data_IF_295350003444
#
_entry.id   IF_295350003444
#
_cell.length_a   1.000
_cell.length_b   1.000
_cell.length_c   1.000
_cell.angle_alpha   90.00
_cell.angle_beta   90.00
_cell.angle_gamma   90.00
#
_symmetry.space_group_name_H-M   'P 1'
#
loop_
_entity.id
_entity.type
_entity.pdbx_description
1 polymer ?
#
# COMPACT_ATOMS: atom_id res chain seq x y z
N UNK A 1 15.93 41.42 -40.86
CA UNK A 1 14.60 42.17 -42.17
C UNK A 1 15.75 41.22 -43.43
N UNK A 2 15.60 39.91 -43.60
CA UNK A 2 16.32 39.21 -44.65
C UNK A 2 15.74 38.14 -45.07
N UNK A 3 15.06 37.50 -44.53
CA UNK A 3 13.79 36.43 -44.42
C UNK A 3 12.50 36.30 -45.38
N UNK A 4 12.29 37.73 -44.74
CA UNK A 4 10.86 38.23 -45.95
C UNK A 4 11.08 38.74 -47.28
N UNK A 5 12.73 39.12 -47.43
CA UNK A 5 12.84 39.52 -49.16
C UNK A 5 13.07 38.93 -49.54
N UNK A 6 13.49 37.23 -48.88
CA UNK A 6 13.69 36.09 -49.98
C UNK A 6 12.63 35.61 -50.77
N UNK A 7 11.52 35.73 -49.83
CA UNK A 7 10.16 35.09 -49.77
C UNK A 7 9.29 35.82 -50.58
N UNK A 8 9.62 37.28 -51.62
CA UNK A 8 8.62 38.05 -52.37
C UNK A 8 7.73 37.60 -53.18
N UNK A 9 7.63 36.05 -53.95
CA UNK A 9 6.82 35.62 -54.80
C UNK A 9 5.59 34.95 -53.45
N UNK A 10 4.34 34.92 -53.91
CA UNK A 10 3.12 34.85 -53.15
C UNK A 10 3.41 33.15 -53.16
N UNK A 11 3.62 32.26 -54.00
CA UNK A 11 3.97 30.66 -53.66
C UNK A 11 4.84 30.05 -53.10
N UNK A 12 6.11 30.86 -52.85
CA UNK A 12 7.11 30.69 -51.76
C UNK A 12 6.63 30.88 -50.68
N UNK A 13 5.94 32.20 -50.41
CA UNK A 13 5.12 32.23 -48.81
C UNK A 13 4.13 30.93 -48.66
N UNK A 14 3.33 30.26 -49.50
CA UNK A 14 2.73 29.75 -49.07
C UNK A 14 2.99 28.32 -48.88
N UNK A 15 4.12 27.60 -49.62
CA UNK A 15 4.74 26.62 -49.10
C UNK A 15 5.21 26.98 -47.98
N UNK A 16 6.18 27.60 -47.41
CA UNK A 16 6.89 28.22 -46.04
C UNK A 16 5.27 27.74 -45.14
N UNK A 17 4.20 28.38 -45.31
CA UNK A 17 3.28 28.67 -44.64
C UNK A 17 3.05 26.91 -44.29
N UNK A 18 2.48 26.38 -45.45
CA UNK A 18 1.81 25.16 -45.57
C UNK A 18 3.23 23.80 -44.72
N UNK A 19 4.49 24.30 -45.04
CA UNK A 19 5.87 23.30 -44.11
C UNK A 19 5.70 23.63 -42.54
N UNK A 20 5.14 24.83 -42.34
CA UNK A 20 5.19 25.16 -41.10
C UNK A 20 3.86 25.13 -40.12
N UNK A 21 2.88 24.72 -41.06
CA UNK A 21 1.59 23.99 -40.56
C UNK A 21 1.39 22.98 -40.38
N UNK A 22 2.55 21.91 -41.55
CA UNK A 22 2.83 20.33 -41.11
C UNK A 22 3.57 20.04 -40.38
N UNK A 23 4.48 21.09 -39.79
CA UNK A 23 5.39 20.58 -38.70
C UNK A 23 4.37 20.90 -37.48
N UNK A 24 3.61 21.88 -37.82
CA UNK A 24 3.11 21.89 -36.23
C UNK A 24 1.89 21.06 -35.90
N UNK A 25 1.24 20.91 -37.13
CA UNK A 25 0.49 19.30 -36.85
C UNK A 25 1.30 18.46 -36.25
N UNK A 26 2.53 17.83 -36.96
CA UNK A 26 3.43 16.34 -36.23
C UNK A 26 3.66 17.09 -35.05
N UNK A 27 3.71 17.70 -34.26
CA UNK A 27 4.06 18.01 -33.21
C UNK A 27 3.21 18.20 -32.18
N UNK A 28 1.82 18.70 -32.44
CA UNK A 28 0.41 18.44 -31.86
C UNK A 28 0.04 17.25 -31.42
N UNK A 29 0.18 16.40 -32.73
CA UNK A 29 0.02 14.69 -32.42
C UNK A 29 0.65 14.19 -31.73
N UNK A 30 2.01 14.61 -31.63
CA UNK A 30 3.15 13.80 -30.80
C UNK A 30 3.28 14.09 -29.82
N UNK A 31 2.70 15.12 -28.98
CA UNK A 31 2.66 16.02 -27.95
C UNK A 31 1.05 15.26 -27.24
N UNK A 32 0.35 14.84 -28.02
CA UNK A 32 -1.00 14.41 -27.17
C UNK A 32 -0.81 12.93 -27.72
N UNK A 33 -0.12 12.32 -28.39
CA UNK A 33 0.47 10.85 -28.22
C UNK A 33 1.09 10.47 -26.78
N UNK A 34 1.74 11.26 -26.75
CA UNK A 34 3.00 11.52 -25.56
C UNK A 34 1.89 11.76 -23.97
N UNK A 35 0.95 12.09 -24.14
CA UNK A 35 0.10 12.86 -23.21
C UNK A 35 -1.01 11.59 -22.92
N UNK A 36 -1.52 11.02 -23.82
CA UNK A 36 -1.41 9.44 -23.65
C UNK A 36 -1.33 8.56 -22.72
N UNK A 37 -0.18 8.75 -23.48
CA UNK A 37 1.10 7.01 -23.32
C UNK A 37 1.30 7.32 -21.42
N UNK A 38 1.76 8.98 -21.43
CA UNK A 38 2.34 9.41 -19.83
C UNK A 38 1.00 9.24 -18.79
N UNK A 39 0.28 9.18 -18.96
CA UNK A 39 -1.72 9.46 -18.58
C UNK A 39 -1.64 7.78 -18.06
N UNK A 40 -1.94 7.23 -19.06
CA UNK A 40 -1.76 5.47 -18.92
C UNK A 40 -0.94 5.06 -18.36
N UNK A 41 0.59 5.25 -18.64
CA UNK A 41 1.58 5.19 -17.54
C UNK A 41 1.66 4.77 -16.45
N UNK A 42 1.26 6.47 -15.79
CA UNK A 42 1.27 6.30 -14.59
C UNK A 42 -0.45 5.86 -13.88
N UNK A 43 -1.54 5.77 -14.39
CA UNK A 43 -2.48 4.63 -13.95
C UNK A 43 -1.92 3.19 -13.74
N UNK A 44 -1.15 2.59 -14.71
CA UNK A 44 -0.79 1.30 -14.76
C UNK A 44 0.14 1.47 -14.01
N UNK A 45 0.77 2.20 -13.10
CA UNK A 45 2.10 2.19 -12.42
C UNK A 45 1.91 2.40 -11.16
N UNK A 46 0.07 3.32 -10.51
CA UNK A 46 -0.33 3.27 -9.63
C UNK A 46 -1.20 1.71 -9.33
N UNK A 47 -1.84 1.29 -9.95
CA UNK A 47 -2.59 -0.17 -9.84
C UNK A 47 -1.18 -0.97 -9.83
N UNK A 48 -0.14 -1.24 -10.19
CA UNK A 48 0.95 -1.83 -9.84
C UNK A 48 1.20 -1.53 -8.16
N UNK A 49 1.20 -0.59 -7.87
CA UNK A 49 1.51 -0.15 -5.99
C UNK A 49 0.27 -0.23 -5.84
N UNK A 50 -1.17 -0.53 -5.87
CA UNK A 50 -1.70 -1.25 -4.99
C UNK A 50 -1.90 -2.69 -5.01
N UNK A 51 -1.60 -3.26 -6.47
CA UNK A 51 -1.42 -4.80 -6.09
C UNK A 51 -0.54 -4.87 -5.10
N UNK A 52 0.91 -4.53 -4.64
CA UNK A 52 2.25 -4.65 -3.96
C UNK A 52 1.73 -4.42 -2.70
N UNK A 53 0.41 -3.27 -2.41
CA UNK A 53 0.17 -2.95 -0.94
C UNK A 53 -0.81 -3.35 -0.57
N UNK A 54 -1.73 -4.72 -1.65
CA UNK A 54 -2.74 -5.61 -1.38
C UNK A 54 -1.65 -7.23 -1.29
N UNK A 55 -0.57 -7.29 -1.36
CA UNK A 55 0.49 -8.58 -1.07
C UNK A 55 0.81 -8.38 0.49
N UNK A 56 1.84 -6.66 0.30
CA UNK A 56 1.79 -6.26 1.55
C UNK A 56 0.86 -6.94 2.94
N UNK A 57 -0.26 -6.02 2.61
CA UNK A 57 -1.63 -6.67 3.73
C UNK A 57 -1.62 -7.86 4.20
N UNK A 58 -1.69 -8.65 2.75
CA UNK A 58 -1.96 -10.17 3.16
C UNK A 58 -0.94 -11.18 4.12
N UNK A 59 0.63 -10.60 3.46
CA UNK A 59 1.50 -10.95 4.27
C UNK A 59 1.35 -10.85 5.39
N UNK A 60 1.43 -9.20 5.82
CA UNK A 60 1.50 -9.03 7.74
C UNK A 60 0.26 -9.75 8.47
N UNK A 61 -0.89 -9.32 8.15
CA UNK A 61 -2.12 -10.01 8.47
C UNK A 61 -1.93 -11.73 8.68
N UNK A 62 -1.57 -12.34 7.41
CA UNK A 62 -0.75 -13.82 7.75
C UNK A 62 0.10 -14.04 8.99
N UNK A 63 1.10 -13.28 8.75
CA UNK A 63 2.29 -13.48 9.84
C UNK A 63 1.96 -13.05 11.03
N UNK A 64 0.89 -12.21 11.59
CA UNK A 64 0.29 -12.02 12.55
C UNK A 64 -0.53 -13.12 13.23
N UNK A 65 -1.56 -14.04 11.98
CA UNK A 65 -2.52 -14.81 12.41
C UNK A 65 -1.64 -16.03 12.76
N UNK A 66 -0.40 -16.25 12.25
CA UNK A 66 0.89 -17.31 12.19
C UNK A 66 0.70 -17.31 13.74
N UNK A 67 1.33 -16.32 14.40
CA UNK A 67 2.01 -15.97 15.68
C UNK A 67 0.81 -15.91 16.46
N UNK A 68 -0.26 -15.53 16.44
CA UNK A 68 -1.27 -15.42 17.54
C UNK A 68 -1.98 -16.88 17.55
N UNK A 69 -1.55 -17.95 16.44
CA UNK A 69 -1.87 -19.46 16.34
C UNK A 69 -0.64 -19.83 17.07
N UNK A 70 0.50 -19.68 16.95
CA UNK A 70 1.67 -20.08 17.76
C UNK A 70 1.14 -19.94 19.38
N UNK A 71 0.72 -18.95 19.36
CA UNK A 71 0.60 -18.23 20.65
C UNK A 71 0.10 -19.29 21.52
N UNK A 72 -1.32 -19.38 20.58
CA UNK A 72 -2.38 -20.27 21.51
C UNK A 72 -2.23 -21.61 21.51
N UNK A 73 -0.86 -22.50 20.38
CA UNK A 73 -1.14 -23.58 20.29
C UNK A 73 -0.06 -23.89 21.62
N UNK A 74 1.01 -22.86 21.89
CA UNK A 74 1.83 -22.98 23.58
C UNK A 74 1.46 -22.86 24.73
N UNK A 75 0.09 -22.11 24.40
CA UNK A 75 -0.67 -22.31 25.85
C UNK A 75 -1.32 -23.28 26.11
N UNK A 76 -2.07 -23.44 25.19
CA UNK A 76 -2.82 -25.29 25.20
C UNK A 76 -1.92 -26.01 25.81
N UNK A 77 -0.42 -26.41 25.36
CA UNK A 77 0.80 -27.24 25.61
C UNK A 77 1.09 -26.65 27.24
N UNK A 78 0.95 -25.58 27.45
CA UNK A 78 0.95 -24.84 29.15
C UNK A 78 2.99 -25.00 29.14
N UNK A 79 3.42 -24.41 27.53
CA UNK A 79 5.00 -23.55 27.47
C UNK A 79 5.09 -22.32 27.08
N UNK A 80 4.17 -21.48 27.72
CA UNK A 80 3.95 -20.06 27.28
C UNK A 80 5.00 -19.21 28.40
N UNK A 81 5.18 -20.21 29.75
CA UNK A 81 6.25 -19.29 30.74
C UNK A 81 7.07 -18.77 29.91
N UNK A 82 7.84 -19.08 28.99
CA UNK A 82 8.92 -18.04 28.37
C UNK A 82 8.67 -18.01 26.62
N UNK A 83 7.39 -17.57 26.03
CA UNK A 83 7.16 -17.09 25.51
C UNK A 83 7.79 -15.55 25.13
N UNK A 84 8.64 -15.59 24.07
CA UNK A 84 8.83 -14.30 23.36
C UNK A 84 9.43 -14.31 22.07
N UNK A 85 8.05 -13.88 21.12
CA UNK A 85 7.89 -13.88 19.70
C UNK A 85 9.56 -13.35 19.35
N UNK A 86 10.13 -14.12 18.26
CA UNK A 86 11.31 -14.00 17.68
C UNK A 86 11.68 -12.81 17.41
N UNK A 87 12.78 -11.55 18.12
CA UNK A 87 12.72 -10.24 16.99
C UNK A 87 13.21 -10.44 15.77
N UNK A 88 13.45 -11.51 15.17
CA UNK A 88 13.49 -11.68 13.90
C UNK A 88 11.96 -11.63 13.21
N UNK A 89 11.28 -12.46 13.76
CA UNK A 89 9.13 -11.86 13.44
C UNK A 89 8.55 -10.82 13.13
N UNK A 90 9.09 -10.06 14.63
CA UNK A 90 9.01 -8.80 14.92
C UNK A 90 9.22 -7.71 14.00
N UNK A 91 10.53 -8.08 13.97
CA UNK A 91 11.19 -7.15 12.77
C UNK A 91 10.41 -7.26 11.24
N UNK A 92 10.30 -8.31 10.46
CA UNK A 92 9.69 -8.69 9.72
C UNK A 92 7.68 -8.03 9.62
N UNK A 93 7.38 -8.65 10.71
CA UNK A 93 6.48 -7.63 10.72
C UNK A 93 6.14 -6.41 11.15
N UNK A 94 6.61 -5.39 11.37
CA UNK A 94 7.05 -4.25 11.26
C UNK A 94 7.94 -3.56 9.85
N UNK A 95 8.72 -4.33 9.41
CA UNK A 95 8.92 -3.89 7.72
C UNK A 95 7.97 -4.13 7.35
N UNK A 96 7.15 -4.99 7.14
CA UNK A 96 6.22 -5.11 6.07
C UNK A 96 4.99 -3.96 6.66
N UNK A 97 4.53 -3.48 7.68
CA UNK A 97 3.77 -2.11 8.06
C UNK A 97 4.48 -0.75 7.46
N UNK A 98 5.94 -0.83 7.72
CA UNK A 98 6.67 0.34 7.14
C UNK A 98 5.94 0.14 5.67
N UNK A 99 6.55 -0.69 5.10
CA UNK A 99 6.47 -0.73 3.52
C UNK A 99 4.91 -0.14 2.90
N UNK A 100 3.77 -0.78 3.94
CA UNK A 100 2.62 -0.33 3.30
C UNK A 100 2.72 0.99 3.74
N UNK A 101 3.03 1.45 4.54
CA UNK A 101 2.97 3.25 5.25
C UNK A 101 3.53 4.34 4.07
N UNK A 102 4.81 3.37 3.41
CA UNK A 102 5.43 4.03 2.11
C UNK A 102 5.04 4.22 1.20
N UNK A 103 4.42 2.83 0.66
CA UNK A 103 3.41 2.81 -0.44
C UNK A 103 2.36 4.05 -0.37
N UNK A 104 1.55 3.77 1.21
CA UNK A 104 0.61 4.92 0.90
C UNK A 104 0.86 6.41 1.16
N UNK A 105 1.99 6.44 1.87
CA UNK A 105 2.54 8.08 1.78
C UNK A 105 3.22 8.84 0.34
N UNK A 106 3.97 7.83 -0.62
CA UNK A 106 4.70 8.38 -1.71
C UNK A 106 3.48 8.15 -2.70
N UNK A 107 2.73 7.25 -3.14
CA UNK A 107 1.91 6.63 -4.15
C UNK A 107 0.42 7.43 -3.86
N UNK A 108 -0.51 8.07 -2.88
CA UNK A 108 -1.35 7.96 -2.44
C UNK A 108 -2.07 9.00 -1.46
N UNK A 109 -2.61 10.40 -2.05
CA UNK A 109 -2.94 11.39 -1.16
C UNK A 109 -4.57 10.76 0.45
N UNK A 110 -3.56 11.60 0.77
CA UNK A 110 -5.00 11.14 2.23
C UNK A 110 -5.30 9.86 2.70
N UNK A 111 -4.85 8.49 2.53
CA UNK A 111 -5.58 7.57 2.81
C UNK A 111 -5.65 6.89 4.38
N UNK A 112 -5.48 8.24 5.45
CA UNK A 112 -5.54 7.88 6.52
C UNK A 112 -5.16 6.58 7.15
N UNK A 113 -4.08 6.06 6.90
CA UNK A 113 -3.58 4.89 7.34
C UNK A 113 -2.11 5.38 7.83
N UNK A 114 -2.39 4.82 9.45
CA UNK A 114 -1.14 5.00 10.29
C UNK A 114 -0.66 3.61 10.91
N UNK A 115 0.52 2.95 11.26
CA UNK A 115 1.04 2.39 11.37
C UNK A 115 0.82 1.56 12.76
N UNK A 116 0.92 2.54 14.02
CA UNK A 116 0.37 2.80 15.00
C UNK A 116 -0.48 2.18 15.46
N UNK A 117 -2.02 2.06 14.14
CA UNK A 117 -3.14 1.39 14.45
C UNK A 117 -3.25 -0.28 14.37
N UNK A 118 -1.77 -0.23 13.46
CA UNK A 118 -1.45 -1.81 13.32
C UNK A 118 -0.40 -2.66 13.94
N UNK A 119 0.25 -1.94 14.90
CA UNK A 119 1.07 -1.98 16.06
C UNK A 119 0.99 -3.64 16.23
N UNK A 120 1.89 -4.90 16.66
CA UNK A 120 1.93 -5.88 17.28
C UNK A 120 1.69 -5.58 19.34
N UNK A 121 2.18 -4.44 19.51
CA UNK A 121 1.79 -4.07 21.04
C UNK A 121 0.09 -3.92 21.06
N UNK A 122 -0.63 -4.04 20.46
CA UNK A 122 -2.01 -3.65 20.33
C UNK A 122 -2.50 -4.67 20.58
N UNK A 123 -2.01 -6.18 20.68
CA UNK A 123 -2.33 -7.35 20.95
C UNK A 123 -1.99 -7.58 22.65
N UNK A 124 -3.32 -8.15 23.23
CA UNK A 124 -3.51 -8.34 24.48
C UNK A 124 -2.50 -9.92 24.91
N UNK A 125 -2.85 -10.84 23.86
CA UNK A 125 -1.89 -11.94 24.75
C UNK A 125 -0.68 -11.82 24.44
N UNK A 126 0.31 -11.04 23.96
CA UNK A 126 1.67 -10.33 23.51
C UNK A 126 1.81 -10.03 25.23
N UNK A 127 1.76 -9.17 25.98
CA UNK A 127 1.53 -8.86 27.02
C UNK A 127 0.84 -9.79 28.50
N UNK A 128 0.00 -10.26 28.31
CA UNK A 128 -0.74 -11.22 29.49
C UNK A 128 -0.21 -12.55 29.83
N UNK A 129 -0.05 -12.83 28.49
CA UNK A 129 0.05 -14.45 28.63
C UNK A 129 1.21 -14.97 29.33
N UNK A 130 2.18 -14.47 29.51
CA UNK A 130 3.39 -15.13 30.13
C UNK A 130 3.36 -14.76 32.13
N UNK A 131 1.94 -13.76 32.38
CA UNK A 131 2.03 -13.44 33.78
C UNK A 131 0.33 -13.90 34.05
N UNK A 132 -0.49 -14.10 33.19
CA UNK A 132 -1.99 -14.49 33.34
C UNK A 132 -2.10 -15.39 34.88
N UNK A 133 -2.16 -16.32 35.21
CA UNK A 133 -1.63 -16.43 36.21
C UNK A 133 -1.60 -15.63 37.62
N UNK A 134 -0.76 -15.08 37.57
CA UNK A 134 0.01 -13.68 38.69
C UNK A 134 -0.77 -12.72 38.73
N UNK A 135 -1.67 -12.51 37.75
CA UNK A 135 -2.91 -11.46 37.52
C UNK A 135 -4.12 -12.48 38.14
N UNK A 136 -4.43 -13.45 37.99
CA UNK A 136 -5.51 -14.10 38.83
C UNK A 136 -6.27 -14.49 37.92
N UNK A 137 -6.33 -14.21 36.46
CA UNK A 137 -6.82 -15.04 35.30
C UNK A 137 -6.91 -16.62 35.05
N UNK A 138 -8.02 -17.05 34.85
CA UNK A 138 -8.25 -18.25 35.06
C UNK A 138 -8.33 -18.72 33.17
N UNK A 139 -7.98 -19.45 32.35
CA UNK A 139 -7.83 -20.35 31.28
C UNK A 139 -9.01 -19.93 30.52
N UNK A 140 -10.27 -19.71 30.74
CA UNK A 140 -11.25 -19.17 30.23
C UNK A 140 -11.15 -17.71 29.64
N UNK A 141 -10.49 -16.71 30.61
CA UNK A 141 -9.82 -15.29 30.63
C UNK A 141 -9.08 -15.13 29.57
N UNK A 142 -8.32 -15.88 29.17
CA UNK A 142 -7.45 -15.99 28.13
C UNK A 142 -7.66 -16.53 27.35
N UNK A 143 -8.35 -17.69 26.83
CA UNK A 143 -9.26 -17.98 25.62
C UNK A 143 -10.15 -16.17 25.32
N UNK A 144 -11.00 -15.45 25.87
CA UNK A 144 -11.63 -14.80 25.77
C UNK A 144 -10.05 -13.49 25.09
N UNK A 145 -9.18 -13.18 26.23
CA UNK A 145 -8.44 -12.24 24.91
C UNK A 145 -7.63 -12.49 23.68
N UNK A 146 -7.62 -13.88 23.46
CA UNK A 146 -7.04 -14.42 22.16
C UNK A 146 -8.48 -14.10 21.45
N UNK A 147 -9.58 -14.52 21.50
CA UNK A 147 -10.81 -14.25 20.77
C UNK A 147 -11.06 -12.59 20.15
N UNK A 148 -10.55 -11.55 21.58
CA UNK A 148 -10.37 -10.31 21.12
C UNK A 148 -9.26 -10.08 20.47
N UNK A 149 -8.20 -10.52 20.14
CA UNK A 149 -7.17 -10.10 19.54
C UNK A 149 -7.22 -11.22 17.98
N UNK A 150 -8.05 -12.26 17.89
CA UNK A 150 -7.94 -12.33 17.18
C UNK A 150 -9.59 -11.56 15.81
N UNK A 151 -10.38 -11.10 16.54
CA UNK A 151 -11.03 -10.01 16.04
C UNK A 151 -10.51 -8.82 15.75
N UNK A 152 -9.46 -8.63 16.73
CA UNK A 152 -8.67 -7.24 16.10
C UNK A 152 -8.10 -7.56 14.62
N UNK A 153 -7.35 -8.57 14.50
CA UNK A 153 -6.81 -9.27 13.55
C UNK A 153 -7.21 -8.86 12.05
N UNK A 154 -9.11 -9.74 12.19
CA UNK A 154 -10.05 -9.59 11.48
C UNK A 154 -10.51 -7.89 10.82
N UNK A 155 -10.47 -7.29 12.12
CA UNK A 155 -10.61 -6.00 11.77
C UNK A 155 -9.56 -5.22 10.71
N UNK A 156 -7.99 -5.40 10.97
CA UNK A 156 -6.86 -5.03 10.37
C UNK A 156 -7.14 -5.50 8.50
N UNK A 157 -7.20 -6.69 9.07
CA UNK A 157 -7.69 -7.43 7.27
C UNK A 157 -8.55 -6.85 6.55
N UNK A 158 -9.90 -6.46 7.26
CA UNK A 158 -11.16 -5.62 6.45
C UNK A 158 -10.58 -4.25 6.50
N UNK A 159 -10.00 -3.45 7.27
CA UNK A 159 -9.30 -2.10 6.82
C UNK A 159 -8.24 -1.73 5.79
N UNK A 160 -7.56 -3.05 5.75
CA UNK A 160 -6.56 -2.58 4.57
C UNK A 160 -7.01 -3.31 3.31
N UNK A 161 -7.97 -4.41 3.72
CA UNK A 161 -8.97 -4.68 2.22
C UNK A 161 -9.24 -3.52 1.90
N UNK A 162 -10.29 -2.91 2.18
CA UNK A 162 -11.07 -1.61 2.18
C UNK A 162 -10.60 -0.62 1.29
N UNK A 163 -9.19 -0.18 2.66
CA UNK A 163 -8.11 0.84 2.08
C UNK A 163 -7.37 0.37 0.47
N UNK A 164 -7.28 -0.80 0.04
CA UNK A 164 -6.85 -1.22 -1.18
C UNK A 164 -7.89 -1.04 -2.12
N UNK A 165 -9.24 -1.22 -1.73
CA UNK A 165 -10.16 -1.32 -2.94
C UNK A 165 -10.92 0.25 -3.07
N UNK A 166 -10.89 1.16 -2.18
CA UNK A 166 -11.25 2.77 -2.04
C UNK A 166 -10.06 3.31 -3.00
N UNK A 167 -8.71 2.57 -2.80
CA UNK A 167 -7.36 3.40 -3.55
C UNK A 167 -7.73 2.39 -4.85
N UNK A 168 -8.03 1.46 -5.52
CA UNK A 168 -8.58 0.77 -7.04
C UNK A 168 -9.72 1.94 -7.68
N UNK A 169 -10.59 2.28 -6.64
CA UNK A 169 -11.58 3.13 -7.54
C UNK A 169 -10.96 4.45 -7.74
N UNK A 170 -10.10 4.63 -6.90
CA UNK A 170 -10.26 6.22 -6.94
C UNK A 170 -8.85 6.20 -8.22
N UNK A 171 -7.95 5.30 -9.18
CA UNK A 171 -7.25 5.07 -9.90
C UNK A 171 -7.80 5.02 -11.36
N UNK A 172 -9.00 4.11 -10.79
CA UNK A 172 -10.04 3.80 -12.27
C UNK A 172 -10.57 4.51 -12.85
N UNK A 173 -11.25 5.79 -12.38
CA UNK A 173 -11.55 6.86 -12.71
C UNK A 173 -10.30 8.02 -13.49
#
# INVERSE_FOLDING_TARGET
>A
MYLIELFSAKEDQVRLVTFLLSAALAIVVLLVNQLFINKRSKRDFLLNKIEELTQLSIEYVSMCGSALDELKDMFEDKRCKHYDLSYESVRKMNAQLLKIEMICVLYFEKTGFQNEHYSLSNFKCMEYLHKYKELGLDDGDVYEIFNEDYSKLQNYEDRLASLCFDLAKQVRH
#
